data_IF_272670104654
#
_entry.id   IF_272670104654
#
_cell.length_a   1.000
_cell.length_b   1.000
_cell.length_c   1.000
_cell.angle_alpha   90.00
_cell.angle_beta   90.00
_cell.angle_gamma   90.00
#
_symmetry.space_group_name_H-M   'P 1'
#
loop_
_entity.id
_entity.type
_entity.pdbx_description
1 polymer ?
#
# COMPACT_ATOMS: atom_id res chain seq x y z
N UNK A 1 15.83 -27.61 -6.48
CA UNK A 1 14.75 -27.23 -6.65
C UNK A 1 13.79 -26.05 -6.16
N UNK A 2 14.69 -25.32 -5.33
CA UNK A 2 14.37 -23.66 -4.94
C UNK A 2 14.70 -22.79 -6.09
N UNK A 3 15.98 -23.11 -7.00
CA UNK A 3 16.45 -22.14 -7.87
C UNK A 3 15.21 -22.25 -8.85
N UNK A 4 15.10 -23.40 -9.14
CA UNK A 4 13.60 -22.96 -10.68
C UNK A 4 12.66 -22.19 -9.71
N UNK A 5 12.08 -22.50 -8.26
CA UNK A 5 11.09 -21.82 -8.53
C UNK A 5 11.25 -20.35 -8.08
N UNK A 6 12.13 -19.86 -7.57
CA UNK A 6 12.65 -18.51 -7.38
C UNK A 6 12.80 -18.00 -8.86
N UNK A 7 13.66 -18.55 -9.53
CA UNK A 7 13.57 -18.06 -11.11
C UNK A 7 12.21 -17.86 -11.74
N UNK A 8 11.09 -18.92 -11.72
CA UNK A 8 10.02 -18.62 -11.78
C UNK A 8 9.22 -17.12 -11.36
N UNK A 9 9.39 -17.34 -10.25
CA UNK A 9 8.91 -16.18 -9.94
C UNK A 9 9.27 -14.60 -9.57
N UNK A 10 10.78 -14.79 -9.81
CA UNK A 10 11.10 -13.49 -10.85
C UNK A 10 11.27 -13.06 -12.05
N UNK A 11 11.08 -14.21 -12.97
CA UNK A 11 10.40 -14.25 -14.46
C UNK A 11 9.02 -13.92 -14.18
N UNK A 12 8.32 -14.23 -13.81
CA UNK A 12 6.80 -13.89 -13.65
C UNK A 12 6.50 -12.12 -13.47
N UNK A 13 7.59 -11.92 -12.55
CA UNK A 13 7.27 -9.96 -11.94
C UNK A 13 7.93 -9.49 -13.16
N UNK A 14 9.12 -9.86 -13.89
CA UNK A 14 9.77 -9.27 -15.16
C UNK A 14 8.67 -9.22 -16.23
N UNK A 15 7.63 -10.24 -16.18
CA UNK A 15 7.10 -10.50 -17.46
C UNK A 15 5.85 -9.57 -17.35
N UNK A 16 5.26 -9.46 -16.29
CA UNK A 16 3.99 -8.51 -16.13
C UNK A 16 4.29 -7.16 -16.03
N UNK A 17 5.56 -6.66 -15.30
CA UNK A 17 5.95 -5.16 -15.61
C UNK A 17 5.08 -4.67 -14.45
N UNK A 18 4.92 -3.01 -14.11
CA UNK A 18 4.06 -2.41 -13.10
C UNK A 18 2.83 -2.75 -13.31
N UNK A 19 2.46 -2.71 -12.29
CA UNK A 19 1.39 -3.01 -11.73
C UNK A 19 0.32 -1.61 -11.53
N UNK A 20 -0.49 -2.04 -12.17
CA UNK A 20 -1.89 -0.78 -11.67
C UNK A 20 -2.58 -0.92 -10.67
N UNK A 21 -1.73 0.30 -9.99
CA UNK A 21 -2.76 0.33 -8.82
C UNK A 21 -4.63 1.10 -8.95
N UNK A 22 -5.40 0.35 -8.70
CA UNK A 22 -7.29 0.01 -9.17
C UNK A 22 -7.80 0.98 -7.71
N UNK A 23 -7.22 1.49 -6.59
CA UNK A 23 -7.95 2.49 -5.94
C UNK A 23 -7.27 4.04 -5.63
N UNK A 24 -7.94 4.62 -4.59
CA UNK A 24 -7.18 5.89 -4.22
C UNK A 24 -6.56 5.54 -3.27
N UNK A 25 -4.55 6.31 -4.03
CA UNK A 25 -3.70 5.41 -3.39
C UNK A 25 -3.15 6.10 -2.38
N UNK A 26 -4.40 7.75 -2.02
CA UNK A 26 -3.90 8.79 -1.32
C UNK A 26 -3.14 8.01 0.33
N UNK A 27 -3.88 6.64 0.68
CA UNK A 27 -3.68 6.53 1.72
C UNK A 27 -2.61 5.59 2.27
N UNK A 28 -1.32 5.41 1.29
CA UNK A 28 0.00 4.80 1.15
C UNK A 28 0.78 5.58 0.86
N UNK A 29 1.60 5.26 1.43
CA UNK A 29 2.90 5.67 1.76
C UNK A 29 3.96 5.53 0.42
N UNK A 30 4.82 6.41 -0.45
CA UNK A 30 5.90 6.09 -0.97
C UNK A 30 6.20 4.57 -1.33
N UNK A 31 6.51 4.32 -0.16
CA UNK A 31 7.01 2.74 -0.16
C UNK A 31 6.37 2.26 -0.25
N UNK A 32 5.08 2.25 0.16
CA UNK A 32 4.04 1.02 -0.20
C UNK A 32 3.48 1.54 -1.51
N UNK A 33 3.42 2.51 -2.39
CA UNK A 33 3.60 2.75 -3.60
C UNK A 33 4.41 1.94 -4.42
N UNK A 34 5.14 1.92 -4.24
CA UNK A 34 6.78 1.54 -4.73
C UNK A 34 6.30 -0.05 -5.15
N UNK A 35 6.44 -0.45 -3.81
CA UNK A 35 6.20 -1.96 -3.48
C UNK A 35 4.95 -2.51 -4.18
N UNK A 36 3.33 -1.60 -4.26
CA UNK A 36 2.57 -2.49 -4.93
C UNK A 36 3.05 -2.04 -6.60
N UNK A 37 3.45 -1.20 -7.01
CA UNK A 37 3.83 -0.68 -8.27
C UNK A 37 4.39 -2.22 -8.52
N UNK A 38 5.55 -2.50 -7.75
CA UNK A 38 6.68 -3.38 -8.57
C UNK A 38 6.35 -5.37 -8.13
N UNK A 39 5.16 -5.43 -6.98
CA UNK A 39 4.93 -6.56 -6.71
C UNK A 39 3.73 -6.87 -6.84
N UNK A 40 2.59 -6.13 -6.68
CA UNK A 40 1.04 -6.15 -6.97
C UNK A 40 0.94 -7.68 -7.71
N UNK A 41 1.26 -7.38 -8.70
CA UNK A 41 0.55 -8.61 -10.10
C UNK A 41 1.39 -9.89 -9.27
N UNK A 42 2.62 -10.09 -8.56
CA UNK A 42 3.26 -11.46 -7.55
C UNK A 42 2.37 -11.94 -6.51
N UNK A 43 1.94 -10.43 -5.98
CA UNK A 43 0.67 -10.58 -4.88
C UNK A 43 -0.61 -11.34 -5.44
N UNK A 44 -0.73 -10.31 -6.09
CA UNK A 44 -1.89 -11.05 -7.13
C UNK A 44 -1.70 -12.41 -7.29
N UNK A 45 -0.97 -12.98 -7.78
CA UNK A 45 -0.73 -14.30 -8.58
C UNK A 45 -0.56 -15.42 -7.05
N UNK A 46 0.15 -15.10 -6.14
CA UNK A 46 0.39 -15.78 -4.71
C UNK A 46 -1.19 -16.49 -4.08
N UNK A 47 -1.99 -15.13 -4.36
CA UNK A 47 -3.25 -15.31 -3.05
C UNK A 47 -4.41 -16.13 -4.15
N UNK A 48 -4.43 -15.86 -5.71
CA UNK A 48 -5.09 -16.36 -6.24
C UNK A 48 -4.73 -17.96 -7.35
N UNK A 49 -3.69 -18.22 -6.26
CA UNK A 49 -2.60 -19.71 -7.05
C UNK A 49 -2.46 -19.63 -7.92
N UNK A 50 -2.13 -18.61 -8.90
CA UNK A 50 -1.54 -18.97 -10.34
C UNK A 50 0.58 -19.40 -9.65
N UNK A 51 0.56 -18.81 -9.18
CA UNK A 51 2.07 -19.12 -8.14
C UNK A 51 1.62 -19.65 -7.21
N UNK A 52 2.59 -20.97 -6.73
CA UNK A 52 2.35 -21.45 -5.91
C UNK A 52 3.56 -21.24 -4.82
N UNK A 53 3.45 -20.52 -2.99
CA UNK A 53 4.29 -20.47 -2.19
C UNK A 53 5.11 -21.60 -2.06
N UNK A 54 6.33 -21.10 -2.30
CA UNK A 54 7.48 -22.31 -2.18
C UNK A 54 8.18 -21.85 -0.62
N UNK A 55 8.10 -20.48 0.26
CA UNK A 55 8.83 -20.09 1.35
C UNK A 55 8.05 -19.95 2.37
N UNK A 56 8.22 -19.87 3.24
CA UNK A 56 7.71 -20.06 4.31
C UNK A 56 6.46 -18.33 4.77
N UNK A 57 7.84 -17.46 4.11
CA UNK A 57 7.00 -15.96 4.32
C UNK A 57 6.17 -15.89 3.11
N UNK A 58 6.03 -16.50 1.84
CA UNK A 58 5.11 -16.15 0.91
C UNK A 58 3.85 -17.00 1.75
N UNK A 59 3.94 -18.71 2.76
CA UNK A 59 2.83 -18.79 3.19
C UNK A 59 2.41 -18.53 4.50
N UNK A 60 3.24 -17.81 5.13
CA UNK A 60 2.16 -16.87 5.74
C UNK A 60 1.76 -15.03 5.33
N UNK A 61 1.89 -14.70 4.14
CA UNK A 61 1.47 -13.82 3.26
C UNK A 61 0.06 -14.34 3.04
N UNK A 62 -0.07 -15.34 2.25
CA UNK A 62 -1.36 -16.26 2.02
C UNK A 62 -2.25 -16.34 3.27
N UNK A 63 -2.06 -16.41 5.02
CA UNK A 63 -2.78 -16.66 5.34
C UNK A 63 -3.23 -15.28 6.11
N UNK A 64 -2.15 -14.39 5.85
CA UNK A 64 -2.68 -13.35 6.36
C UNK A 64 -3.63 -12.51 5.27
N UNK A 65 -3.47 -12.65 4.35
CA UNK A 65 -4.49 -12.41 3.58
C UNK A 65 -6.07 -13.04 3.37
N UNK A 66 -5.78 -14.34 4.02
CA UNK A 66 -7.48 -15.18 4.01
C UNK A 66 -7.56 -14.53 5.38
N UNK A 67 -6.99 -13.66 6.46
CA UNK A 67 -7.80 -13.74 7.55
C UNK A 67 -7.27 -14.77 8.56
N UNK A 68 -6.60 -15.21 8.20
CA UNK A 68 -5.77 -17.15 9.63
C UNK A 68 -4.83 -16.06 10.03
N UNK A 69 -4.72 -15.28 9.92
CA UNK A 69 -3.47 -14.31 11.00
C UNK A 69 -3.48 -12.97 10.78
N UNK A 70 -3.01 -12.07 11.70
CA UNK A 70 -3.08 -10.94 11.49
C UNK A 70 -1.55 -10.12 10.79
N UNK A 71 -1.69 -9.44 9.67
CA UNK A 71 -0.96 -8.98 8.69
C UNK A 71 0.48 -8.36 9.67
N UNK A 72 1.85 -8.67 9.54
CA UNK A 72 2.66 -8.46 10.54
C UNK A 72 3.54 -7.78 9.66
N UNK A 73 4.45 -8.44 8.24
CA UNK A 73 5.13 -7.75 7.19
C UNK A 73 4.57 -7.13 6.82
N UNK A 74 5.82 -5.61 6.13
CA UNK A 74 5.10 -4.17 5.26
C UNK A 74 4.67 -4.92 3.87
N UNK A 75 4.93 -5.91 3.58
CA UNK A 75 4.12 -6.78 2.10
C UNK A 75 2.55 -7.13 3.00
N UNK A 76 2.38 -7.76 3.77
CA UNK A 76 1.55 -8.25 4.61
C UNK A 76 0.27 -7.28 4.74
N UNK A 77 0.92 -6.28 5.49
CA UNK A 77 0.02 -4.94 5.78
C UNK A 77 -0.20 -4.42 4.23
N UNK A 78 0.36 -3.72 2.98
CA UNK A 78 0.23 -3.26 2.44
C UNK A 78 -0.81 -3.72 0.97
N UNK A 79 -0.81 -5.12 1.18
CA UNK A 79 -1.30 -5.62 0.20
C UNK A 79 -2.98 -5.89 1.08
N UNK A 80 -3.30 -6.12 2.13
CA UNK A 80 -4.18 -6.37 3.32
C UNK A 80 -4.67 -4.93 2.86
N UNK A 81 -4.41 -3.65 3.24
CA UNK A 81 -5.04 -2.35 2.66
C UNK A 81 -5.48 -2.01 1.61
N UNK A 82 -4.63 -2.62 0.33
CA UNK A 82 -4.68 -2.19 -1.06
C UNK A 82 -6.52 -3.42 -1.25
N UNK A 83 -6.24 -4.58 -0.69
CA UNK A 83 -7.40 -4.89 -1.14
C UNK A 83 -8.96 -4.65 -0.20
N UNK A 84 -8.64 -4.29 1.39
CA UNK A 84 -9.65 -3.46 1.88
C UNK A 84 -9.96 -2.23 1.12
N UNK A 85 -8.70 -1.42 0.87
CA UNK A 85 -9.69 -0.15 0.22
C UNK A 85 -10.25 -0.47 -1.09
N UNK A 86 -9.72 -1.42 -2.24
CA UNK A 86 -10.63 -2.07 -3.02
C UNK A 86 -11.96 -2.29 -2.86
N UNK A 87 -11.94 -2.92 -1.58
CA UNK A 87 -13.62 -3.20 -1.06
C UNK A 87 -14.80 -2.51 -0.48
N UNK A 88 -13.62 -1.25 0.27
CA UNK A 88 -14.36 -0.26 0.91
C UNK A 88 -14.83 0.60 -0.91
N UNK A 89 -14.38 0.61 -1.72
CA UNK A 89 -14.55 1.98 -2.72
C UNK A 89 -15.77 0.98 -3.87
N UNK A 90 -15.57 0.20 -3.57
CA UNK A 90 -16.88 -1.08 -4.38
C UNK A 90 -18.25 -1.07 -3.25
N UNK A 91 -17.93 -0.67 -2.07
CA UNK A 91 -19.41 -0.68 -1.15
C UNK A 91 -19.67 0.75 -1.23
N UNK A 92 -19.16 1.74 -1.25
CA UNK A 92 -19.60 2.90 -0.80
C UNK A 92 -18.79 3.76 -2.32
N UNK A 93 -18.45 3.66 -3.32
CA UNK A 93 -18.28 4.14 -4.54
C UNK A 93 -17.58 5.73 -4.07
N UNK A 94 -17.17 6.68 -4.89
CA UNK A 94 -16.51 7.71 -5.12
C UNK A 94 -16.68 8.77 -3.35
N UNK A 95 -17.69 8.20 -2.23
CA UNK A 95 -18.00 9.35 -1.34
C UNK A 95 -16.93 8.92 -0.34
N UNK A 96 -15.81 8.13 -0.46
CA UNK A 96 -14.14 8.30 0.23
C UNK A 96 -13.63 9.42 -0.13
N UNK A 97 -13.50 9.89 -1.36
CA UNK A 97 -12.82 11.38 -1.64
C UNK A 97 -13.43 12.53 -0.61
N UNK A 98 -13.40 12.38 0.62
CA UNK A 98 -13.52 13.32 1.06
C UNK A 98 -12.04 14.20 1.15
N UNK A 99 -11.97 15.32 0.56
CA UNK A 99 -11.68 16.71 0.40
C UNK A 99 -11.95 17.13 2.01
N UNK A 100 -11.10 16.65 3.11
CA UNK A 100 -11.20 18.10 3.92
C UNK A 100 -11.23 19.72 3.79
N UNK A 101 -12.22 19.66 3.35
CA UNK A 101 -12.16 21.55 3.27
C UNK A 101 -12.84 21.57 5.15
N UNK A 102 -12.26 22.32 5.60
CA UNK A 102 -12.26 22.76 6.97
C UNK A 102 -13.64 23.69 6.50
N UNK A 103 -14.82 23.60 7.26
CA UNK A 103 -15.88 24.29 7.58
C UNK A 103 -15.20 25.39 8.22
N UNK A 104 -15.11 26.60 6.84
CA UNK A 104 -15.06 27.88 8.15
C UNK A 104 -15.98 28.23 9.01
N UNK A 105 -15.21 28.36 10.27
CA UNK A 105 -16.47 28.01 11.63
C UNK A 105 -16.12 26.56 12.62
N UNK A 106 -15.22 25.68 11.93
CA UNK A 106 -14.78 24.39 12.78
C UNK A 106 -14.12 24.44 13.62
N UNK A 107 -13.79 25.44 14.88
CA UNK A 107 -13.11 25.06 16.18
C UNK A 107 -11.44 25.42 16.17
N UNK A 108 -10.25 25.56 14.85
CA UNK A 108 -9.46 25.96 15.31
C UNK A 108 -9.70 27.48 14.57
N UNK A 109 -8.74 28.35 15.51
CA UNK A 109 -8.55 30.06 14.99
C UNK A 109 -7.50 29.72 13.69
N UNK A 110 -7.66 31.04 12.50
CA UNK A 110 -7.03 31.00 11.34
C UNK A 110 -5.39 31.02 11.89
N UNK A 111 -5.05 31.18 12.68
CA UNK A 111 -3.44 31.54 13.42
C UNK A 111 -3.32 29.88 13.53
N UNK A 112 -3.71 29.28 14.20
CA UNK A 112 -3.39 27.70 14.28
C UNK A 112 -3.37 26.42 13.18
N UNK A 113 -4.30 27.21 12.00
CA UNK A 113 -3.94 26.74 10.65
C UNK A 113 -2.86 26.31 9.72
N UNK A 114 -2.01 28.15 10.20
CA UNK A 114 -0.80 28.36 9.67
C UNK A 114 0.35 27.80 10.14
N UNK A 115 -0.05 27.55 11.15
CA UNK A 115 1.43 26.93 11.91
C UNK A 115 1.12 25.10 11.64
N UNK A 116 0.30 24.38 11.90
CA UNK A 116 0.14 22.99 11.44
C UNK A 116 0.17 23.07 9.92
N UNK A 117 -0.08 23.53 9.32
CA UNK A 117 0.58 23.70 7.76
C UNK A 117 2.14 24.30 7.72
N UNK A 118 2.70 24.93 8.09
CA UNK A 118 4.05 25.44 8.66
C UNK A 118 4.23 24.53 8.85
N UNK A 119 4.46 23.50 9.96
CA UNK A 119 5.17 22.47 10.67
C UNK A 119 4.76 20.95 9.65
N UNK A 120 3.97 21.05 8.98
CA UNK A 120 3.65 19.73 8.25
C UNK A 120 4.27 20.01 6.58
N UNK A 121 4.76 21.21 6.43
CA UNK A 121 5.84 21.12 5.02
C UNK A 121 6.92 21.77 6.02
N UNK A 122 7.61 22.00 6.61
CA UNK A 122 8.81 21.96 7.65
C UNK A 122 9.38 21.05 7.50
N UNK A 123 9.63 19.33 7.34
CA UNK A 123 9.95 18.03 7.63
C UNK A 123 10.88 17.91 6.13
N UNK A 124 10.98 18.94 5.08
CA UNK A 124 11.64 18.47 3.82
C UNK A 124 12.44 19.98 3.80
N UNK A 125 13.70 19.23 4.11
CA UNK A 125 15.21 19.90 4.24
C UNK A 125 15.70 20.63 4.87
N UNK A 126 17.22 19.96 5.73
CA UNK A 126 17.94 20.02 6.20
C UNK A 126 19.10 19.13 6.72
N UNK A 127 19.31 18.40 5.23
CA UNK A 127 20.57 17.87 5.39
C UNK A 127 21.20 18.79 4.32
N UNK A 128 22.16 19.98 5.21
CA UNK A 128 23.29 20.63 5.16
C UNK A 128 24.13 21.43 6.42
N UNK A 129 25.29 20.82 6.33
CA UNK A 129 26.57 21.63 7.30
C UNK A 129 26.06 21.77 8.62
N UNK A 130 26.99 20.62 9.51
CA UNK A 130 27.94 20.77 9.71
C UNK A 130 29.41 19.92 9.94
#
# INVERSE_FOLDING_TARGET
MLSLKEELHKQYIKEKGTFVIKCNAVIFTNEQVEMLLKYGHWFEALCDGTLKPFTEKQRRFIQAINGDREPFSEQEVCWSMYLNRLKLEKEHGNHLNYNFIPEEEGFYREDMYRDIQRNLFSFEDHSDKS
#
